data_IF_636405859331
#
_entry.id   IF_636405859331
#
_cell.length_a   1.000
_cell.length_b   1.000
_cell.length_c   1.000
_cell.angle_alpha   90.00
_cell.angle_beta   90.00
_cell.angle_gamma   90.00
#
_symmetry.space_group_name_H-M   'P 1'
#
loop_
_entity.id
_entity.type
_entity.pdbx_description
1 polymer ?
#
# COMPACT_ATOMS: atom_id res chain seq x y z
N UNK A 1 -19.93 0.66 28.80
CA UNK A 1 -20.50 -0.50 27.52
C UNK A 1 -20.64 0.19 26.35
N UNK A 2 -19.80 0.15 25.31
CA UNK A 2 -19.18 1.02 24.07
C UNK A 2 -20.16 0.32 22.69
N UNK A 3 -20.55 0.53 22.53
CA UNK A 3 -21.15 0.04 21.09
C UNK A 3 -20.40 0.29 20.27
N UNK A 4 -19.47 0.02 19.13
CA UNK A 4 -19.10 0.39 17.92
C UNK A 4 -19.17 -1.22 16.74
N UNK A 5 -19.58 -0.14 15.38
CA UNK A 5 -20.12 -0.62 14.35
C UNK A 5 -19.22 -0.97 13.72
N UNK A 6 -19.54 -2.44 12.79
CA UNK A 6 -18.79 -2.84 11.72
C UNK A 6 -18.57 -2.03 10.76
N UNK A 7 -17.56 -2.06 10.46
CA UNK A 7 -16.75 -1.20 9.16
C UNK A 7 -16.49 -2.03 8.16
N UNK A 8 -17.41 -1.51 6.81
CA UNK A 8 -16.68 -2.27 5.60
C UNK A 8 -16.06 -1.47 4.75
N UNK A 9 -14.91 -1.86 4.46
CA UNK A 9 -14.06 -1.23 2.79
C UNK A 9 -13.89 -1.64 1.86
N UNK A 10 -14.16 -1.28 0.85
CA UNK A 10 -13.77 -1.75 -0.13
C UNK A 10 -12.94 -0.91 -1.12
N UNK A 11 -11.53 -1.32 -1.49
CA UNK A 11 -10.24 -0.40 -2.33
C UNK A 11 -10.00 -0.46 -3.31
N UNK A 12 -10.83 0.00 -4.73
CA UNK A 12 -9.90 -0.04 -5.86
C UNK A 12 -8.77 0.22 -6.20
N UNK A 13 -7.76 -0.62 -5.84
CA UNK A 13 -6.38 -0.64 -6.17
C UNK A 13 -6.22 -1.05 -7.76
N UNK A 14 -5.51 -0.06 -8.45
CA UNK A 14 -4.86 0.45 -9.53
C UNK A 14 -3.27 0.80 -8.85
N UNK A 15 -2.17 0.43 -8.76
CA UNK A 15 -0.77 0.63 -8.50
C UNK A 15 -0.17 0.59 -10.00
N UNK A 16 0.08 2.18 -10.17
CA UNK A 16 0.53 2.44 -12.02
C UNK A 16 1.72 3.17 -11.43
N UNK A 17 2.46 3.17 -12.15
CA UNK A 17 4.28 4.26 -12.02
C UNK A 17 4.17 4.87 -12.98
N UNK A 18 4.53 6.29 -12.97
CA UNK A 18 4.59 6.72 -14.04
C UNK A 18 6.54 7.17 -14.42
N UNK A 19 7.33 7.17 -15.09
CA UNK A 19 8.52 7.82 -15.86
C UNK A 19 8.11 9.04 -16.77
N UNK A 20 9.28 9.57 -16.80
CA UNK A 20 9.77 10.76 -17.48
C UNK A 20 9.15 9.87 -18.68
N UNK A 21 9.03 10.90 -19.63
CA UNK A 21 8.42 10.72 -20.99
C UNK A 21 9.77 9.87 -21.56
N UNK A 22 9.18 8.74 -21.99
CA UNK A 22 9.10 7.38 -22.68
C UNK A 22 9.26 5.91 -21.90
N UNK A 23 9.16 5.69 -20.88
CA UNK A 23 9.01 4.87 -19.84
C UNK A 23 7.42 4.40 -19.74
N UNK A 24 7.47 3.33 -20.21
CA UNK A 24 5.88 2.66 -19.98
C UNK A 24 5.31 2.55 -18.49
N UNK A 25 4.53 2.94 -17.60
CA UNK A 25 4.20 2.48 -16.59
C UNK A 25 4.03 0.63 -16.07
N UNK A 26 4.79 0.26 -15.20
CA UNK A 26 5.10 -0.65 -14.41
C UNK A 26 4.06 -1.03 -13.63
N UNK A 27 2.84 -2.12 -14.08
CA UNK A 27 1.98 -2.68 -12.80
C UNK A 27 2.55 -3.27 -12.00
N UNK A 28 2.07 -3.35 -10.45
CA UNK A 28 3.11 -3.77 -9.50
C UNK A 28 1.93 -5.52 -9.13
N UNK A 29 1.03 -4.43 -8.52
CA UNK A 29 -0.39 -5.46 -8.48
C UNK A 29 -1.58 -5.18 -9.31
N UNK A 30 -1.96 -6.49 -9.50
CA UNK A 30 -3.05 -6.33 -10.67
C UNK A 30 -4.43 -7.08 -9.79
N UNK A 31 -5.03 -6.60 -9.31
CA UNK A 31 -6.88 -7.59 -8.69
C UNK A 31 -7.07 -8.16 -9.96
N UNK A 32 -7.45 -7.95 -11.19
CA UNK A 32 -7.94 -8.63 -11.86
C UNK A 32 -7.41 -10.39 -12.59
N UNK A 33 -5.91 -10.08 -12.15
CA UNK A 33 -4.79 -11.84 -12.88
C UNK A 33 -5.26 -12.77 -11.69
N UNK A 34 -5.94 -13.77 -12.06
CA UNK A 34 -5.34 -15.08 -11.34
C UNK A 34 -4.72 -15.45 -10.59
N UNK A 35 -4.65 -15.66 -9.58
CA UNK A 35 -3.50 -16.00 -8.58
C UNK A 35 -2.76 -14.66 -7.67
N UNK A 36 -3.31 -13.31 -8.03
CA UNK A 36 -2.81 -12.15 -7.22
C UNK A 36 -2.74 -12.02 -6.12
N UNK A 37 -3.86 -12.68 -4.83
CA UNK A 37 -3.86 -12.99 -3.88
C UNK A 37 -2.68 -13.70 -3.32
N UNK A 38 -1.74 -14.68 -4.09
CA UNK A 38 -0.16 -14.62 -3.73
C UNK A 38 0.35 -13.83 -3.57
N UNK A 39 0.51 -12.41 -3.61
CA UNK A 39 1.40 -11.29 -3.61
C UNK A 39 0.92 -10.60 -2.26
N UNK A 40 -0.38 -11.26 -1.52
CA UNK A 40 -1.03 -10.65 -0.54
C UNK A 40 -0.15 -11.03 0.88
N UNK A 41 0.53 -9.88 1.57
CA UNK A 41 1.06 -10.67 3.30
C UNK A 41 0.46 -9.92 4.00
N UNK A 42 -0.36 -10.18 4.98
CA UNK A 42 -0.27 -9.19 6.46
C UNK A 42 0.67 -8.84 6.72
N UNK A 43 0.60 -7.59 7.41
CA UNK A 43 1.64 -6.81 7.85
C UNK A 43 1.92 -7.46 9.13
N UNK A 44 3.14 -7.60 9.67
CA UNK A 44 3.30 -7.82 11.18
C UNK A 44 2.66 -8.29 11.83
N UNK A 45 1.74 -7.66 13.42
CA UNK A 45 1.23 -8.41 13.61
C UNK A 45 -0.69 -8.06 13.55
N UNK A 46 -0.88 -7.42 12.36
CA UNK A 46 -2.72 -7.09 11.72
C UNK A 46 -3.11 -8.15 11.70
N UNK A 47 -2.80 -9.56 12.06
CA UNK A 47 -4.16 -10.82 11.81
C UNK A 47 -5.13 -10.58 12.54
N UNK A 48 -5.56 -9.95 13.41
CA UNK A 48 -7.21 -10.53 13.40
C UNK A 48 -8.23 -9.28 13.30
N UNK A 49 -7.34 -7.72 12.72
CA UNK A 49 -7.35 -6.39 12.95
C UNK A 49 -7.89 -6.07 11.32
N UNK A 50 -7.04 -7.29 10.45
CA UNK A 50 -7.40 -6.40 8.79
C UNK A 50 -7.86 -8.01 7.83
N UNK A 51 -9.10 -8.00 7.28
CA UNK A 51 -9.57 -8.62 6.20
C UNK A 51 -8.66 -7.81 4.94
N UNK A 52 -9.08 -8.88 4.05
CA UNK A 52 -8.66 -8.52 2.88
C UNK A 52 -9.25 -9.34 1.72
N UNK A 53 -9.55 -9.06 0.83
CA UNK A 53 -10.61 -9.65 -0.31
C UNK A 53 -10.20 -8.46 -1.51
N UNK A 54 -9.65 -9.52 -2.77
CA UNK A 54 -9.81 -8.90 -3.83
C UNK A 54 -11.78 -9.41 -4.64
N UNK A 55 -12.18 -7.89 -4.77
CA UNK A 55 -13.68 -7.59 -5.12
C UNK A 55 -13.38 -6.72 -6.84
N UNK A 56 -14.32 -7.59 -7.86
CA UNK A 56 -14.21 -6.64 -8.84
C UNK A 56 -12.46 -6.34 -9.80
N UNK A 57 -12.27 -5.15 -9.36
CA UNK A 57 -10.99 -4.84 -10.12
C UNK A 57 -10.02 -4.35 -8.64
N UNK A 58 -10.30 -4.69 -7.31
CA UNK A 58 -9.86 -4.06 -6.29
C UNK A 58 -9.73 -4.88 -5.45
N UNK A 59 -8.29 -4.63 -4.37
CA UNK A 59 -8.03 -5.34 -3.35
C UNK A 59 -8.55 -4.68 -2.25
N UNK A 60 -9.39 -4.84 -1.63
CA UNK A 60 -10.43 -4.18 -0.23
C UNK A 60 -9.86 -4.57 0.54
N UNK A 61 -9.41 -3.74 1.79
CA UNK A 61 -9.05 -4.07 2.84
C UNK A 61 -10.22 -3.86 4.00
N UNK A 62 -10.00 -4.31 5.40
CA UNK A 62 -10.91 -4.14 6.08
C UNK A 62 -10.31 -3.52 7.75
N UNK A 63 -10.23 -3.00 8.37
CA UNK A 63 -9.83 -2.59 9.43
C UNK A 63 -10.71 -2.55 10.87
N UNK A 64 -10.84 -3.81 11.30
CA UNK A 64 -11.21 -4.28 12.50
C UNK A 64 -10.63 -3.13 13.93
N UNK A 65 -11.34 -2.81 14.75
CA UNK A 65 -10.71 -2.39 16.43
C UNK A 65 -9.65 -3.60 16.76
N UNK A 66 -9.07 -2.97 17.37
CA UNK A 66 -7.65 -4.07 17.90
C UNK A 66 -6.32 -3.40 18.42
N UNK A 67 -5.41 -4.16 18.80
CA UNK A 67 -4.22 -3.94 19.18
C UNK A 67 -3.47 -2.86 18.30
N UNK A 68 -3.05 -3.66 17.04
CA UNK A 68 -1.88 -3.16 16.43
C UNK A 68 -2.24 -1.89 15.62
N UNK A 69 -1.00 -1.16 15.93
CA UNK A 69 -0.95 0.12 15.63
C UNK A 69 -1.15 0.60 14.23
N UNK A 70 -0.59 -0.61 13.58
CA UNK A 70 -0.51 -0.05 11.95
C UNK A 70 -1.29 -1.17 11.25
N UNK A 71 -2.18 -0.99 11.44
CA UNK A 71 -3.00 -2.40 10.46
C UNK A 71 -2.59 -2.63 8.90
N UNK A 72 -2.16 -3.37 8.60
CA UNK A 72 -1.89 -3.02 7.13
C UNK A 72 -1.70 -4.07 6.24
N UNK A 73 -1.17 -4.22 5.04
CA UNK A 73 -0.97 -5.35 3.91
C UNK A 73 0.57 -4.98 3.38
N UNK A 74 1.03 -6.31 3.33
CA UNK A 74 2.31 -5.89 2.27
C UNK A 74 1.75 -6.40 0.87
N UNK A 75 2.23 -6.17 -0.03
CA UNK A 75 2.05 -6.44 -1.43
C UNK A 75 3.75 -6.80 -1.83
N UNK A 76 4.17 -8.26 -2.04
CA UNK A 76 5.26 -8.57 -2.65
C UNK A 76 5.68 -9.35 -4.06
N UNK A 77 6.37 -9.34 -4.98
CA UNK A 77 6.78 -9.55 -5.97
C UNK A 77 5.87 -10.88 -6.23
N UNK A 78 5.55 -10.96 -7.98
CA UNK A 78 4.53 -12.06 -8.17
C UNK A 78 5.78 -12.75 -8.39
N UNK A 79 5.24 -14.38 -8.52
CA UNK A 79 5.90 -15.64 -8.95
C UNK A 79 7.35 -15.92 -7.59
N UNK A 80 8.60 -16.19 -8.10
CA UNK A 80 9.28 -16.52 -7.51
C UNK A 80 10.58 -15.60 -7.15
N UNK A 81 10.12 -14.18 -7.51
CA UNK A 81 11.16 -13.05 -7.72
C UNK A 81 11.02 -12.39 -6.39
N UNK A 82 12.17 -12.61 -5.57
CA UNK A 82 12.33 -11.90 -4.01
C UNK A 82 12.51 -10.54 -4.03
N UNK A 83 12.52 -9.72 -5.13
CA UNK A 83 12.55 -7.96 -5.00
C UNK A 83 11.93 -7.98 -6.59
N UNK A 84 11.57 -6.42 -6.48
CA UNK A 84 11.04 -5.55 -7.45
C UNK A 84 11.76 -5.03 -8.19
N UNK A 85 12.64 -4.81 -9.33
CA UNK A 85 13.47 -3.89 -9.53
C UNK A 85 12.95 -2.92 -10.50
N UNK A 86 13.18 -1.85 -9.55
CA UNK A 86 12.83 -0.14 -10.15
C UNK A 86 13.44 0.75 -10.71
N UNK A 87 14.92 0.42 -10.93
CA UNK A 87 15.95 1.25 -10.80
C UNK A 87 16.04 2.52 -12.14
N UNK A 88 14.79 2.08 -13.00
CA UNK A 88 14.93 2.83 -13.79
C UNK A 88 13.31 4.21 -13.74
N UNK A 89 13.43 3.62 -12.59
CA UNK A 89 11.57 4.65 -12.21
C UNK A 89 11.67 5.62 -11.56
N UNK A 90 10.91 6.76 -11.08
CA UNK A 90 11.42 7.61 -10.19
C UNK A 90 10.69 7.13 -8.70
N UNK A 91 9.66 6.75 -8.92
CA UNK A 91 8.83 6.55 -7.69
C UNK A 91 7.67 5.45 -8.15
N UNK A 92 6.30 5.34 -7.19
CA UNK A 92 5.41 3.90 -7.05
C UNK A 92 4.26 4.77 -6.49
N UNK A 93 3.13 4.46 -7.52
CA UNK A 93 2.16 5.25 -7.08
C UNK A 93 0.93 4.13 -6.54
N UNK A 94 -0.13 4.69 -5.75
CA UNK A 94 -1.10 3.44 -5.60
C UNK A 94 -2.49 4.85 -5.71
N UNK A 95 -3.50 4.60 -6.32
CA UNK A 95 -4.68 4.88 -6.27
C UNK A 95 -5.42 4.58 -4.89
N UNK A 96 -6.06 5.08 -4.11
CA UNK A 96 -6.61 4.63 -3.04
C UNK A 96 -8.26 5.61 -3.30
N UNK A 97 -9.78 4.68 -2.51
CA UNK A 97 -10.39 5.11 -1.89
C UNK A 97 -11.03 5.07 -0.52
N UNK A 98 -11.41 5.81 0.15
CA UNK A 98 -11.99 5.66 1.51
C UNK A 98 -13.03 5.53 1.34
N UNK A 99 -13.48 3.94 1.58
CA UNK A 99 -15.13 3.84 1.37
C UNK A 99 -15.82 3.54 2.75
N UNK A 100 -15.12 4.26 4.43
CA UNK A 100 -15.69 4.35 5.41
C UNK A 100 -16.31 5.49 5.89
N UNK A 101 -16.80 5.68 7.19
CA UNK A 101 -17.29 6.61 7.34
C UNK A 101 -16.55 8.17 8.01
N UNK A 102 -15.46 7.62 8.35
CA UNK A 102 -14.40 8.54 9.23
C UNK A 102 -13.30 8.77 8.36
N UNK A 103 -12.33 10.08 8.32
CA UNK A 103 -11.16 10.44 7.55
C UNK A 103 -9.76 9.17 8.23
N UNK A 104 -9.43 8.66 7.41
CA UNK A 104 -8.44 7.85 7.49
C UNK A 104 -7.10 8.48 6.96
N UNK A 105 -5.84 7.83 7.37
CA UNK A 105 -4.66 8.24 7.48
C UNK A 105 -4.06 6.92 6.49
N UNK A 106 -3.78 6.91 5.50
CA UNK A 106 -3.08 5.54 4.74
C UNK A 106 -1.40 5.79 4.49
N UNK A 107 -0.71 5.18 4.66
CA UNK A 107 0.40 5.06 4.50
C UNK A 107 1.52 4.15 3.35
N UNK A 108 1.40 4.54 2.45
CA UNK A 108 2.42 3.73 1.60
C UNK A 108 4.10 3.73 1.96
N UNK A 109 4.19 2.34 1.67
CA UNK A 109 5.29 2.51 2.21
C UNK A 109 6.42 1.11 1.03
N UNK A 110 7.33 1.93 0.35
CA UNK A 110 8.18 0.35 -0.09
C UNK A 110 9.39 0.41 0.77
N UNK A 111 9.43 -1.16 0.86
CA UNK A 111 10.69 -1.35 1.85
C UNK A 111 11.91 -2.20 0.87
N UNK A 112 13.06 -2.07 1.11
CA UNK A 112 14.30 -2.60 0.87
C UNK A 112 14.56 -3.69 1.82
N UNK A 113 15.76 -4.87 1.58
CA UNK A 113 16.38 -4.94 2.25
C UNK A 113 17.06 -4.41 3.16
N UNK A 114 16.91 -4.91 4.93
CA UNK A 114 17.88 -3.99 5.75
C UNK A 114 19.40 -5.27 5.52
N UNK A 115 19.99 -3.61 6.14
CA UNK A 115 21.69 -4.08 6.34
C UNK A 115 21.87 -3.56 7.93
N UNK A 116 22.95 -4.36 8.60
CA UNK A 116 23.01 -3.47 9.90
C UNK A 116 23.47 -1.92 9.58
N UNK A 117 24.26 -1.57 8.52
CA UNK A 117 24.48 -0.55 8.15
C UNK A 117 23.27 0.53 7.93
N UNK A 118 22.22 -0.11 7.65
CA UNK A 118 20.97 0.08 7.02
C UNK A 118 19.68 -0.41 7.52
N UNK A 119 19.38 0.27 8.92
CA UNK A 119 18.08 -0.11 9.46
C UNK A 119 17.16 0.34 8.96
N UNK A 120 16.74 1.58 8.15
CA UNK A 120 15.59 1.88 7.62
C UNK A 120 15.42 2.10 6.32
N UNK A 121 15.51 0.91 5.06
CA UNK A 121 15.63 1.10 3.57
C UNK A 121 14.77 1.36 3.48
N UNK A 122 13.54 1.87 3.67
CA UNK A 122 12.24 2.50 3.48
C UNK A 122 11.88 3.78 2.66
N UNK A 123 11.45 3.88 1.83
CA UNK A 123 10.54 4.99 1.47
C UNK A 123 9.21 5.01 2.01
N UNK A 124 8.75 6.69 1.89
CA UNK A 124 7.07 6.10 2.46
C UNK A 124 6.28 7.47 2.37
N UNK A 125 5.37 7.93 1.76
CA UNK A 125 4.07 8.61 1.80
C UNK A 125 2.73 8.50 1.79
N UNK A 126 2.11 9.45 2.64
CA UNK A 126 0.70 9.60 3.05
C UNK A 126 -0.50 10.30 2.70
N UNK A 127 -1.46 9.83 2.76
CA UNK A 127 -2.71 10.53 2.60
C UNK A 127 -3.47 10.49 3.77
N UNK A 128 -4.07 11.98 3.97
CA UNK A 128 -5.65 12.07 4.63
C UNK A 128 -6.50 11.74 3.48
N UNK A 129 -7.74 11.05 4.27
CA UNK A 129 -8.85 10.78 3.07
C UNK A 129 -10.11 11.01 3.64
N UNK A 130 -10.66 11.71 3.21
CA UNK A 130 -12.19 11.67 3.73
C UNK A 130 -13.50 10.92 3.67
N UNK A 131 -13.97 10.05 3.77
CA UNK A 131 -15.55 9.56 3.89
C UNK A 131 -15.60 9.54 2.26
N UNK A 132 -15.86 8.67 1.42
CA UNK A 132 -16.00 8.48 -0.64
C UNK A 132 -14.98 8.88 -0.83
N UNK A 133 -14.17 9.54 -0.55
CA UNK A 133 -12.57 10.37 -1.34
C UNK A 133 -12.12 9.40 -2.13
N UNK A 134 -10.97 9.75 -2.72
CA UNK A 134 -10.03 9.12 -3.51
C UNK A 134 -8.61 9.92 -3.31
N UNK A 135 -7.38 9.26 -3.28
CA UNK A 135 -6.15 10.08 -3.55
C UNK A 135 -5.37 8.93 -4.23
N UNK A 136 -4.40 9.40 -4.43
CA UNK A 136 -3.23 9.05 -5.74
C UNK A 136 -2.19 9.39 -4.44
N UNK A 137 -1.63 8.22 -3.87
CA UNK A 137 -0.40 8.31 -3.07
C UNK A 137 0.71 7.85 -3.84
N UNK A 138 1.76 8.79 -3.57
CA UNK A 138 3.07 8.68 -4.16
C UNK A 138 4.39 8.61 -3.57
N UNK A 139 5.76 7.23 -3.72
CA UNK A 139 6.18 7.33 -3.28
C UNK A 139 7.74 7.50 -4.14
N UNK A 140 8.40 8.64 -3.97
CA UNK A 140 9.57 8.89 -4.53
C UNK A 140 10.51 8.37 -3.79
N UNK A 141 11.34 7.44 -4.69
CA UNK A 141 12.69 6.79 -4.21
C UNK A 141 13.55 8.23 -3.78
N UNK A 142 14.22 8.04 -2.71
CA UNK A 142 14.88 8.95 -1.79
C UNK A 142 13.97 9.66 -1.07
N UNK A 143 13.36 9.73 -0.63
CA UNK A 143 12.29 10.55 -0.26
C UNK A 143 11.21 9.95 0.84
N UNK A 144 10.84 10.59 2.41
CA UNK A 144 9.62 9.97 2.93
C UNK A 144 8.58 11.19 3.21
N UNK A 145 7.95 11.28 3.37
CA UNK A 145 6.91 11.73 4.82
C UNK A 145 6.98 13.50 4.15
N UNK A 146 5.98 13.59 3.43
CA UNK A 146 6.16 15.16 2.74
C UNK A 146 7.04 15.42 2.30
N UNK A 147 7.87 14.45 1.16
CA UNK A 147 8.86 14.41 0.48
C UNK A 147 10.01 14.93 1.14
N UNK A 148 10.25 15.13 2.41
CA UNK A 148 11.41 14.80 3.18
C UNK A 148 12.72 14.06 2.79
N UNK A 149 13.66 14.14 2.41
CA UNK A 149 15.22 13.33 2.18
C UNK A 149 15.38 12.06 3.21
N UNK A 150 15.19 10.91 2.44
CA UNK A 150 15.14 9.71 3.30
C UNK A 150 15.93 8.41 2.62
N UNK A 151 15.62 7.81 3.06
CA UNK A 151 16.46 6.43 2.53
C UNK A 151 16.54 6.46 1.10
N UNK A 152 17.80 5.99 0.43
CA UNK A 152 18.37 6.72 -1.02
C UNK A 152 17.71 5.50 -2.32
#
# INVERSE_FOLDING_TARGET
MKTYLSLFLYIATAVSIFADAGVMPRTLFDPTVPGAEKQLQISGDSGSQMIAEIKDEALVLTLKPGESNWPGMQIVPAGSARLWDLSIYGHVEMKVENLGDNMELINLRMDNASSPENRNPWNAEMARIGPGKSAVIRVFFGYSYNFQRAYP
#
